data_IF_859306718965
#
_entry.id   IF_859306718965
#
_cell.length_a   1.000
_cell.length_b   1.000
_cell.length_c   1.000
_cell.angle_alpha   90.00
_cell.angle_beta   90.00
_cell.angle_gamma   90.00
#
_symmetry.space_group_name_H-M   'P 1'
#
loop_
_entity.id
_entity.type
_entity.pdbx_description
1 polymer ?
#
# COMPACT_ATOMS: atom_id res chain seq x y z
N UNK A 1 -0.59 2.66 -0.95
CA UNK A 1 -1.32 1.92 -1.62
C UNK A 1 -1.83 0.79 -0.64
N UNK A 2 -2.76 0.67 -0.50
CA UNK A 2 -3.46 -0.64 0.13
C UNK A 2 -3.50 -1.97 -0.38
N UNK A 3 -3.55 -2.88 -0.81
CA UNK A 3 -3.53 -3.54 -1.65
C UNK A 3 -2.02 -3.65 -2.85
N UNK A 4 -1.65 -4.97 -3.40
CA UNK A 4 -0.64 -5.01 -4.13
C UNK A 4 -1.56 -5.87 -5.38
N UNK A 5 -2.67 -6.54 -5.82
CA UNK A 5 -3.38 -7.16 -6.44
C UNK A 5 -3.43 -6.58 -8.16
N UNK A 6 -4.02 -6.40 -8.60
CA UNK A 6 -4.76 -6.16 -10.56
C UNK A 6 -4.37 -4.48 -9.68
N UNK A 7 -5.50 -3.66 -9.64
CA UNK A 7 -5.62 -2.51 -9.15
C UNK A 7 -4.26 -2.02 -8.52
N UNK A 8 -4.18 -2.30 -7.47
CA UNK A 8 -2.59 -2.08 -7.08
C UNK A 8 -1.65 -2.10 -7.84
N UNK A 9 -1.67 -3.00 -8.29
CA UNK A 9 -0.07 -3.09 -9.42
C UNK A 9 -0.68 -1.98 -10.17
N UNK A 10 -1.41 -1.33 -10.62
CA UNK A 10 -1.35 -1.00 -11.73
C UNK A 10 -0.93 0.83 -11.46
N UNK A 11 -2.05 0.96 -10.36
CA UNK A 11 -1.73 2.05 -9.35
C UNK A 11 -0.35 2.85 -9.29
N UNK A 12 0.48 1.57 -8.79
CA UNK A 12 1.21 1.85 -8.24
C UNK A 12 3.04 2.43 -9.56
N UNK A 13 2.25 1.38 -10.65
CA UNK A 13 3.02 1.32 -11.81
C UNK A 13 2.60 2.84 -12.31
N UNK A 14 1.46 3.33 -12.37
CA UNK A 14 0.85 4.53 -12.96
C UNK A 14 1.44 5.55 -12.02
N UNK A 15 1.63 6.03 -10.83
CA UNK A 15 1.94 6.65 -10.14
C UNK A 15 3.06 6.76 -10.65
N UNK A 16 4.33 6.11 -10.13
CA UNK A 16 5.70 5.98 -11.16
C UNK A 16 6.20 6.37 -12.20
N UNK A 17 5.35 5.98 -13.04
CA UNK A 17 4.87 6.52 -14.60
C UNK A 17 5.13 7.93 -14.77
N UNK A 18 4.21 8.79 -13.52
CA UNK A 18 3.97 10.18 -13.75
C UNK A 18 5.05 11.13 -12.53
N UNK A 19 6.16 10.15 -12.63
CA UNK A 19 7.06 10.91 -11.02
C UNK A 19 6.72 11.04 -9.73
N UNK A 20 5.86 10.49 -9.42
CA UNK A 20 5.35 10.56 -8.16
C UNK A 20 5.94 8.75 -7.43
N UNK A 21 5.39 9.10 -6.15
CA UNK A 21 6.81 7.89 -5.39
C UNK A 21 5.66 7.30 -4.61
N UNK A 22 5.59 6.35 -4.74
CA UNK A 22 4.87 4.79 -3.52
C UNK A 22 5.80 4.41 -2.73
N UNK A 23 5.57 5.15 -1.47
CA UNK A 23 6.45 5.08 -0.28
C UNK A 23 6.11 4.16 0.20
N UNK A 24 4.78 3.75 0.37
CA UNK A 24 3.91 2.55 1.17
C UNK A 24 3.39 1.02 0.59
N UNK A 25 3.14 0.35 0.80
CA UNK A 25 2.10 -1.24 0.53
C UNK A 25 1.82 -1.59 1.47
N UNK A 26 0.79 -1.60 1.76
CA UNK A 26 -0.19 -2.92 2.25
C UNK A 26 -1.00 -3.68 2.03
N UNK A 27 -0.19 -5.01 2.74
CA UNK A 27 -1.12 -6.42 2.03
C UNK A 27 -1.25 -7.48 2.94
N UNK A 28 -1.72 -8.37 2.97
CA UNK A 28 -2.02 -9.32 3.71
C UNK A 28 -1.40 -10.78 3.63
N UNK A 29 -0.95 -11.40 3.77
CA UNK A 29 0.03 -13.16 3.74
C UNK A 29 -1.19 -13.98 4.51
N UNK A 30 -0.98 -14.93 4.07
CA UNK A 30 -2.00 -16.18 4.14
C UNK A 30 -1.56 -16.23 5.57
N UNK A 31 -0.13 -16.80 5.92
CA UNK A 31 0.87 -16.67 7.27
C UNK A 31 0.92 -16.02 7.97
N UNK A 32 0.50 -15.01 7.91
CA UNK A 32 1.38 -13.45 8.72
C UNK A 32 0.27 -12.55 8.90
N UNK A 33 -1.14 -12.38 8.27
CA UNK A 33 -2.22 -11.70 8.66
C UNK A 33 -1.54 -10.20 7.73
N UNK A 34 -2.41 -9.30 8.28
CA UNK A 34 -2.04 -7.70 7.16
C UNK A 34 -0.41 -7.33 8.04
N UNK A 35 0.08 -6.58 6.59
CA UNK A 35 1.45 -5.96 6.94
C UNK A 35 1.61 -5.17 6.01
N UNK A 36 2.69 -4.21 6.09
CA UNK A 36 3.03 -3.32 5.29
C UNK A 36 4.26 -2.84 5.45
N UNK A 37 4.84 -2.73 4.13
CA UNK A 37 6.42 -2.26 3.67
C UNK A 37 6.49 -0.78 3.72
N UNK A 38 7.37 0.40 4.14
CA UNK A 38 7.57 1.19 3.92
C UNK A 38 8.87 1.80 3.54
N UNK A 39 9.11 2.72 2.46
CA UNK A 39 10.57 3.21 1.99
C UNK A 39 9.87 4.91 1.64
N UNK A 40 10.75 5.36 2.27
CA UNK A 40 10.42 7.20 2.44
C UNK A 40 11.15 7.35 0.60
N UNK A 41 12.48 6.79 0.21
CA UNK A 41 12.85 7.22 -0.88
C UNK A 41 11.70 6.57 -1.89
N UNK A 42 10.83 5.61 -1.89
CA UNK A 42 10.10 5.26 -2.83
C UNK A 42 10.41 3.48 -3.35
N UNK A 43 9.23 2.90 -3.31
CA UNK A 43 9.15 1.57 -3.72
C UNK A 43 8.98 1.56 -5.33
N UNK A 44 10.04 0.26 -5.84
CA UNK A 44 10.47 0.25 -7.25
C UNK A 44 9.05 -0.95 -8.29
N UNK A 45 8.63 -0.19 -8.40
CA UNK A 45 7.29 -1.25 -9.36
C UNK A 45 7.69 -2.62 -9.67
N UNK A 46 8.68 -2.51 -10.65
CA UNK A 46 9.29 -3.80 -10.79
C UNK A 46 10.01 -4.60 -10.15
N UNK A 47 10.71 -3.89 -9.10
CA UNK A 47 11.14 -4.55 -7.92
C UNK A 47 10.20 -5.79 -7.12
N UNK A 48 9.25 -4.78 -7.09
CA UNK A 48 7.89 -5.28 -6.02
C UNK A 48 7.58 -6.25 -7.08
N UNK A 49 7.36 -6.13 -8.48
CA UNK A 49 6.31 -7.37 -9.13
C UNK A 49 7.17 -8.84 -9.48
N UNK A 50 8.51 -8.61 -9.25
CA UNK A 50 9.75 -9.78 -9.68
C UNK A 50 9.73 -9.81 -8.28
N UNK A 51 9.84 -9.66 -6.82
CA UNK A 51 9.79 -10.10 -5.71
C UNK A 51 8.44 -10.58 -5.89
N UNK A 52 7.11 -9.91 -5.82
CA UNK A 52 6.62 -10.55 -5.04
C UNK A 52 5.85 -11.92 -6.51
N UNK A 53 6.11 -11.88 -7.71
CA UNK A 53 5.72 -13.04 -8.93
C UNK A 53 7.13 -14.23 -8.29
N UNK A 54 8.19 -13.67 -7.41
CA UNK A 54 8.84 -15.05 -7.25
C UNK A 54 8.26 -15.64 -5.97
N UNK A 55 8.58 -14.09 -4.63
CA UNK A 55 7.96 -15.47 -3.35
C UNK A 55 6.68 -15.71 -2.81
N UNK A 56 6.05 -15.14 -4.16
CA UNK A 56 4.24 -14.82 -3.81
C UNK A 56 3.53 -13.82 -2.94
N UNK A 57 4.83 -13.51 -1.80
CA UNK A 57 4.47 -12.48 -0.88
C UNK A 57 5.53 -11.38 -1.40
N UNK A 58 5.09 -10.47 -0.34
CA UNK A 58 6.25 -8.94 -0.53
C UNK A 58 7.31 -9.08 0.62
N UNK A 59 6.58 -10.02 1.72
CA UNK A 59 7.36 -10.16 3.44
C UNK A 59 9.13 -10.12 3.08
N UNK A 60 9.80 -9.56 3.23
CA UNK A 60 11.25 -10.01 3.12
C UNK A 60 11.56 -9.16 1.95
N UNK A 61 10.70 -8.15 1.77
CA UNK A 61 11.16 -7.49 0.04
C UNK A 61 12.42 -6.37 0.83
N UNK A 62 13.89 -6.50 0.18
CA UNK A 62 14.89 -6.09 0.74
C UNK A 62 15.14 -4.40 0.74
N UNK A 63 13.92 -3.49 -0.47
CA UNK A 63 14.02 -2.66 -0.80
C UNK A 63 12.81 -1.56 -0.20
N UNK A 64 12.60 -2.26 1.37
CA UNK A 64 11.67 -1.83 2.49
C UNK A 64 11.64 -2.39 3.69
N UNK A 65 11.52 -1.29 4.67
CA UNK A 65 11.24 -2.16 6.02
C UNK A 65 9.74 -2.50 6.00
N UNK A 66 9.61 -3.21 7.09
CA UNK A 66 8.52 -3.98 6.90
C UNK A 66 7.68 -2.71 8.82
N UNK A 67 6.82 -2.37 8.48
CA UNK A 67 5.56 -1.59 9.33
C UNK A 67 4.60 -2.59 9.88
N UNK A 68 3.87 -1.67 10.71
CA UNK A 68 2.75 -2.37 11.26
C UNK A 68 1.41 -1.52 10.45
N UNK A 69 0.03 -2.07 10.23
CA UNK A 69 -0.78 -1.73 9.77
C UNK A 69 -1.27 -0.63 9.91
N UNK A 70 -0.93 -0.49 11.04
CA UNK A 70 -1.67 0.96 11.80
C UNK A 70 -0.73 2.29 11.75
N UNK A 71 0.61 2.09 11.33
CA UNK A 71 1.74 2.66 10.95
C UNK A 71 1.65 3.66 9.75
N UNK A 72 0.87 2.07 8.31
CA UNK A 72 0.46 2.67 7.52
C UNK A 72 -0.60 3.46 6.84
N UNK A 73 -1.70 3.37 8.21
CA UNK A 73 -3.08 4.43 7.98
C UNK A 73 -2.67 5.79 8.54
N UNK A 74 -1.61 5.80 9.33
CA UNK A 74 -1.56 7.15 10.42
C UNK A 74 -0.20 7.90 10.13
N UNK A 75 0.67 7.39 9.14
CA UNK A 75 1.71 8.35 8.25
C UNK A 75 1.31 9.31 7.77
N UNK A 76 2.56 10.07 7.25
CA UNK A 76 1.36 11.39 6.55
C UNK A 76 1.97 10.99 4.98
N UNK A 77 1.01 11.62 4.14
CA UNK A 77 0.98 10.82 2.63
C UNK A 77 0.32 11.79 2.25
N UNK A 78 0.31 12.14 0.49
CA UNK A 78 -0.25 12.86 0.03
C UNK A 78 -1.55 12.43 -0.51
N UNK A 79 -1.13 11.28 -0.79
CA UNK A 79 -2.30 10.39 -1.15
C UNK A 79 -2.24 8.85 -0.94
N UNK A 80 -3.85 8.66 -0.21
CA UNK A 80 -3.74 7.24 0.11
C UNK A 80 -4.78 6.72 -0.61
N UNK A 81 -4.20 4.93 -1.48
CA UNK A 81 -5.49 4.48 -2.12
C UNK A 81 -5.60 3.09 -1.79
N UNK A 82 -6.85 3.14 -1.21
CA UNK A 82 -7.34 1.34 -0.44
C UNK A 82 -7.69 0.81 -2.08
N UNK A 83 -7.16 -0.30 -2.30
CA UNK A 83 -7.40 -0.75 -3.31
C UNK A 83 -7.38 -1.77 -3.63
N UNK A 84 -7.51 -2.93 -2.12
CA UNK A 84 -7.94 -4.63 -1.42
C UNK A 84 -9.68 -4.89 -1.37
N UNK A 85 -9.67 -4.68 -0.38
CA UNK A 85 -11.01 -4.53 0.45
C UNK A 85 -11.95 -3.43 1.03
N UNK A 86 -13.34 -4.04 1.04
CA UNK A 86 -14.18 -3.22 0.76
C UNK A 86 -14.43 -2.52 3.22
N UNK A 87 -14.74 -1.46 3.66
CA UNK A 87 -15.22 -1.00 5.03
C UNK A 87 -13.45 -1.02 5.62
N UNK A 88 -12.34 -0.97 4.65
CA UNK A 88 -11.16 -0.75 5.56
C UNK A 88 -10.88 0.92 5.92
N UNK A 89 -11.47 1.98 5.84
CA UNK A 89 -11.49 3.70 6.33
C UNK A 89 -13.01 3.16 7.16
N UNK A 90 -12.91 2.90 8.20
CA UNK A 90 -14.23 2.81 9.48
C UNK A 90 -13.87 4.35 9.99
N UNK A 91 -14.64 4.82 11.07
CA UNK A 91 -15.23 6.11 11.57
C UNK A 91 -13.63 6.57 12.53
N UNK A 92 -13.43 5.32 12.77
CA UNK A 92 -12.13 5.46 13.59
C UNK A 92 -11.08 5.95 13.29
N UNK A 93 -10.59 5.20 12.20
CA UNK A 93 -9.52 4.95 11.37
C UNK A 93 -9.20 6.50 10.12
N UNK A 94 -10.78 7.40 10.37
CA UNK A 94 -10.67 8.26 9.21
C UNK A 94 -10.35 9.72 10.75
N UNK A 95 -10.26 9.03 11.72
CA UNK A 95 -10.13 10.28 12.83
C UNK A 95 -8.49 10.71 12.57
N UNK A 96 -7.41 9.71 12.53
CA UNK A 96 -6.31 9.31 12.33
C UNK A 96 -5.57 9.22 11.01
N UNK A 97 -6.10 9.01 9.76
CA UNK A 97 -5.55 9.14 8.37
C UNK A 97 -4.77 10.62 7.71
N UNK A 98 -3.38 10.45 8.18
CA UNK A 98 -3.00 12.09 7.71
C UNK A 98 -2.66 11.90 6.22
N UNK A 99 -3.43 12.38 5.63
CA UNK A 99 -3.51 12.39 4.12
C UNK A 99 -4.32 13.29 3.32
N UNK A 100 -3.85 14.17 2.03
CA UNK A 100 -4.76 15.32 1.63
C UNK A 100 -5.59 14.60 0.59
N UNK A 101 -5.52 13.29 -0.03
CA UNK A 101 -6.52 12.63 -0.95
C UNK A 101 -6.54 11.35 -0.39
N UNK A 102 -7.67 10.91 -0.12
CA UNK A 102 -7.88 9.47 -0.62
C UNK A 102 -8.76 9.01 -2.22
N UNK A 103 -8.03 8.29 -2.53
CA UNK A 103 -8.53 7.70 -4.39
C UNK A 103 -9.27 6.56 -3.81
N UNK A 104 -10.54 6.01 -3.77
CA UNK A 104 -10.73 4.93 -3.80
C UNK A 104 -10.58 3.74 -5.02
N UNK A 105 -9.94 2.70 -4.92
CA UNK A 105 -9.44 1.73 -6.13
C UNK A 105 -10.26 0.58 -5.81
N UNK A 106 -10.92 0.33 -4.29
CA UNK A 106 -11.90 -0.96 -3.84
C UNK A 106 -13.15 -0.37 -4.57
N UNK A 107 -13.89 -1.62 -4.00
CA UNK A 107 -15.80 -0.83 -3.99
C UNK A 107 -15.76 -0.80 -2.58
N UNK A 108 -16.43 0.54 -2.55
CA UNK A 108 -16.77 0.69 -0.77
C UNK A 108 -15.76 0.62 0.28
N UNK A 109 -14.37 1.17 0.29
CA UNK A 109 -13.68 0.75 1.10
C UNK A 109 -13.77 1.61 2.54
N UNK A 110 -14.27 2.92 2.07
CA UNK A 110 -14.87 3.84 3.09
C UNK A 110 -16.43 3.75 3.88
#
# INVERSE_FOLDING_TARGET
VQGFGNVGQFTVKNIERQGGKVCAIAEWDRNEGNYALYNANGLDFKELAAYKAEHKTLIGFPGAERITEEEFWTKEYDIIVPAALENVITGERAKTINAKLICEGANGPT
#
